data_IF_611046187435
#
_entry.id   IF_611046187435
#
_cell.length_a   1.000
_cell.length_b   1.000
_cell.length_c   1.000
_cell.angle_alpha   90.00
_cell.angle_beta   90.00
_cell.angle_gamma   90.00
#
_symmetry.space_group_name_H-M   'P 1'
#
loop_
_entity.id
_entity.type
_entity.pdbx_description
1 polymer ?
#
# COMPACT_ATOMS: atom_id res chain seq x y z
N UNK A 1 24.88 -17.47 -10.26
CA UNK A 1 25.21 -16.66 -8.69
C UNK A 1 24.91 -15.24 -9.16
N UNK A 2 23.42 -14.36 -8.59
CA UNK A 2 23.31 -13.80 -8.68
C UNK A 2 24.11 -12.13 -8.07
N UNK A 3 24.67 -11.43 -9.16
CA UNK A 3 24.86 -10.81 -8.59
C UNK A 3 24.46 -9.33 -8.03
N UNK A 4 24.90 -9.04 -7.22
CA UNK A 4 23.86 -7.58 -6.41
C UNK A 4 24.71 -6.72 -7.38
N UNK A 5 22.96 -5.75 -8.23
CA UNK A 5 23.52 -4.17 -8.69
C UNK A 5 23.40 -3.59 -7.64
N UNK A 6 24.13 -2.55 -7.52
CA UNK A 6 24.53 -1.45 -6.21
C UNK A 6 23.21 -0.72 -6.49
N UNK A 7 22.63 -0.36 -5.65
CA UNK A 7 21.52 1.21 -5.59
C UNK A 7 22.48 2.48 -5.52
N UNK A 8 21.87 2.95 -7.08
CA UNK A 8 22.94 4.44 -7.47
C UNK A 8 22.91 5.14 -6.21
N UNK A 9 24.00 5.71 -6.02
CA UNK A 9 24.11 6.55 -4.83
C UNK A 9 23.11 7.75 -5.32
N UNK A 10 22.02 8.09 -4.52
CA UNK A 10 21.31 9.35 -4.33
C UNK A 10 22.37 10.54 -3.93
N UNK A 11 22.18 11.28 -5.23
CA UNK A 11 22.63 12.56 -5.55
C UNK A 11 22.84 13.40 -4.54
N UNK A 12 23.95 13.29 -3.41
CA UNK A 12 23.59 14.70 -2.25
C UNK A 12 23.56 15.84 -2.55
N UNK A 13 22.40 16.75 -2.31
CA UNK A 13 22.49 17.90 -1.96
C UNK A 13 23.22 18.91 -2.42
N UNK A 14 23.66 19.98 -3.35
CA UNK A 14 24.87 20.37 -3.74
C UNK A 14 24.63 21.36 -2.68
N UNK A 15 26.13 21.07 -1.62
CA UNK A 15 26.14 21.42 -0.22
C UNK A 15 26.52 23.56 -0.71
N UNK A 16 25.74 24.80 -0.53
CA UNK A 16 26.22 25.71 -1.21
C UNK A 16 27.49 26.23 -0.87
N UNK A 17 28.56 26.72 -1.38
CA UNK A 17 30.08 26.97 -0.84
C UNK A 17 29.84 28.58 -0.31
N UNK A 18 30.08 28.96 0.56
CA UNK A 18 30.22 29.95 1.63
C UNK A 18 30.76 30.97 0.82
N UNK A 19 30.02 32.51 0.27
CA UNK A 19 30.84 32.88 0.06
C UNK A 19 31.81 34.13 1.16
N UNK A 20 32.70 34.57 -0.15
CA UNK A 20 34.11 34.97 0.67
C UNK A 20 33.97 37.08 0.55
N UNK A 21 32.88 37.48 -0.26
CA UNK A 21 32.99 38.74 -0.20
C UNK A 21 31.61 39.30 1.27
N UNK A 22 31.38 40.68 1.29
CA UNK A 22 30.91 41.20 2.80
C UNK A 22 29.70 41.39 2.06
N UNK A 23 29.76 41.70 0.83
CA UNK A 23 27.82 41.71 -0.56
C UNK A 23 27.42 40.52 -0.28
N UNK A 24 28.19 39.18 -0.63
CA UNK A 24 27.84 37.87 -0.71
C UNK A 24 27.03 37.60 0.52
N UNK A 25 27.73 37.82 1.57
CA UNK A 25 27.27 37.23 3.32
C UNK A 25 26.17 38.36 3.34
N UNK A 26 25.78 39.63 3.21
CA UNK A 26 24.96 40.54 3.70
C UNK A 26 23.27 39.90 2.18
N UNK A 27 23.57 39.24 1.52
CA UNK A 27 22.73 38.61 0.19
C UNK A 27 22.14 37.66 1.01
N UNK A 28 23.18 36.48 1.29
CA UNK A 28 22.73 35.15 2.03
C UNK A 28 22.08 35.80 3.74
N UNK A 29 22.26 36.75 4.63
CA UNK A 29 21.86 36.46 5.59
C UNK A 29 20.23 37.44 4.98
N UNK A 30 20.30 37.88 4.37
CA UNK A 30 19.19 38.90 3.92
C UNK A 30 17.99 37.27 3.01
N UNK A 31 18.67 36.72 2.49
CA UNK A 31 17.91 35.28 2.08
C UNK A 31 17.44 34.82 3.24
N UNK A 32 18.09 34.04 4.00
CA UNK A 32 17.90 33.51 5.14
C UNK A 32 17.22 33.77 6.26
N UNK A 33 17.06 35.29 5.84
CA UNK A 33 16.01 36.11 7.29
C UNK A 33 14.59 36.02 6.72
N UNK A 34 14.83 36.30 5.00
CA UNK A 34 13.21 36.17 4.57
C UNK A 34 12.87 34.27 4.38
N UNK A 35 13.83 33.92 4.49
CA UNK A 35 12.76 32.16 4.38
C UNK A 35 12.96 31.62 6.08
N UNK A 36 13.43 32.33 6.86
CA UNK A 36 13.38 32.36 8.33
C UNK A 36 11.69 32.80 8.56
N UNK A 37 11.13 32.78 7.45
CA UNK A 37 10.20 33.93 7.95
C UNK A 37 8.66 33.21 7.11
N UNK A 38 9.51 32.30 6.45
CA UNK A 38 8.28 31.01 5.48
C UNK A 38 8.59 29.72 6.32
N UNK A 39 8.83 29.75 7.42
CA UNK A 39 9.08 28.59 8.32
C UNK A 39 7.31 28.20 8.60
N UNK A 40 7.12 27.07 7.86
CA UNK A 40 5.71 26.52 8.07
C UNK A 40 4.43 27.07 9.15
N UNK A 41 3.42 27.07 9.48
CA UNK A 41 3.35 27.82 11.00
C UNK A 41 3.33 26.47 11.80
N UNK A 42 4.00 26.59 12.66
CA UNK A 42 4.79 25.45 13.76
C UNK A 42 2.85 24.50 13.90
N UNK A 43 3.28 23.25 13.43
CA UNK A 43 2.50 22.46 13.64
C UNK A 43 2.00 22.74 14.61
N UNK A 44 0.35 23.30 14.88
CA UNK A 44 -0.07 23.35 15.84
C UNK A 44 -0.20 21.96 16.84
N UNK A 45 -0.39 21.78 18.13
CA UNK A 45 -0.66 20.63 19.13
C UNK A 45 -1.51 19.82 18.29
N UNK A 46 -1.74 18.76 18.34
CA UNK A 46 -2.75 17.60 17.71
C UNK A 46 -3.90 17.42 18.41
N UNK A 47 -5.11 17.92 18.35
CA UNK A 47 -7.01 18.47 19.07
C UNK A 47 -6.71 17.21 20.04
N UNK A 48 -7.03 17.90 21.15
CA UNK A 48 -6.86 17.10 22.22
C UNK A 48 -7.84 15.54 22.00
N UNK A 49 -7.83 14.51 22.11
CA UNK A 49 -8.15 13.40 22.26
C UNK A 49 -8.42 12.28 20.62
N UNK A 50 -7.21 12.95 19.75
CA UNK A 50 -6.85 12.44 18.98
C UNK A 50 -5.94 10.99 18.85
N UNK A 51 -5.23 10.89 19.85
CA UNK A 51 -4.36 9.77 20.35
C UNK A 51 -5.31 8.56 20.68
N UNK A 52 -6.00 9.28 21.69
CA UNK A 52 -7.16 8.65 21.96
C UNK A 52 -8.08 7.59 20.90
N UNK A 53 -8.64 8.51 20.14
CA UNK A 53 -9.41 8.14 18.58
C UNK A 53 -8.32 7.22 18.08
N UNK A 54 -7.19 7.31 17.63
CA UNK A 54 -6.44 5.81 17.06
C UNK A 54 -6.11 4.61 17.89
N UNK A 55 -5.98 4.89 19.06
CA UNK A 55 -5.87 3.75 19.47
C UNK A 55 -7.25 2.75 19.53
N UNK A 56 -8.22 3.46 18.70
CA UNK A 56 -9.16 1.79 18.21
C UNK A 56 -8.99 1.77 16.95
N UNK A 57 -8.13 1.55 16.44
CA UNK A 57 -7.55 0.84 15.05
C UNK A 57 -7.95 0.07 15.08
N UNK A 58 -8.23 -1.02 14.36
CA UNK A 58 -8.64 -2.16 14.43
C UNK A 58 -7.43 -2.77 13.32
N UNK A 59 -7.65 -4.25 13.35
CA UNK A 59 -6.02 -4.93 13.06
C UNK A 59 -5.59 -4.66 11.21
N UNK A 60 -4.29 -4.37 11.63
CA UNK A 60 -4.07 -4.15 10.21
C UNK A 60 -4.52 -5.28 8.92
N UNK A 61 -4.04 -5.32 7.73
CA UNK A 61 -4.36 -6.11 7.05
C UNK A 61 -3.57 -7.10 6.78
N UNK A 62 -2.08 -6.93 7.50
CA UNK A 62 -1.42 -8.43 6.92
C UNK A 62 -1.87 -9.70 8.48
N UNK A 63 -2.13 -9.00 9.35
CA UNK A 63 -2.88 -9.63 10.82
C UNK A 63 -3.91 -9.98 10.35
N UNK A 64 -5.08 -9.63 9.75
CA UNK A 64 -6.26 -10.30 9.66
C UNK A 64 -6.31 -10.89 8.20
N UNK A 65 -5.20 -10.54 7.19
CA UNK A 65 -5.11 -12.01 6.54
C UNK A 65 -4.73 -13.50 6.63
N UNK A 66 -2.96 -13.42 7.45
CA UNK A 66 -2.77 -14.59 8.66
C UNK A 66 -3.89 -15.24 9.32
N UNK A 67 -4.83 -14.24 9.74
CA UNK A 67 -6.34 -14.97 10.68
C UNK A 67 -7.15 -15.63 9.37
N UNK A 68 -6.98 -15.59 8.38
CA UNK A 68 -8.17 -15.80 7.68
C UNK A 68 -7.26 -17.04 6.96
N UNK A 69 -5.86 -16.97 6.66
CA UNK A 69 -5.17 -18.39 6.27
C UNK A 69 -5.42 -19.29 7.21
N UNK A 70 -5.18 -19.39 8.96
CA UNK A 70 -5.43 -20.12 9.55
C UNK A 70 -6.70 -20.81 9.95
N UNK A 71 -8.10 -19.88 9.67
CA UNK A 71 -9.31 -19.96 9.60
C UNK A 71 -9.56 -21.09 8.60
N UNK A 72 -8.70 -20.71 7.38
CA UNK A 72 -9.35 -21.57 6.09
C UNK A 72 -8.16 -23.43 6.33
N UNK A 73 -7.82 -23.55 7.37
CA UNK A 73 -6.92 -24.97 7.36
C UNK A 73 -5.67 -24.88 6.33
N UNK A 74 -5.71 -23.61 5.38
CA UNK A 74 -4.75 -23.97 4.40
C UNK A 74 -3.30 -23.30 5.08
N UNK A 75 -1.84 -23.48 4.00
CA UNK A 75 -0.86 -23.27 4.58
C UNK A 75 -0.67 -21.81 3.76
N UNK A 76 0.36 -20.94 4.65
CA UNK A 76 1.37 -19.47 3.63
C UNK A 76 1.73 -20.14 2.53
N UNK A 77 2.26 -21.01 2.38
CA UNK A 77 2.85 -21.14 1.22
C UNK A 77 1.59 -21.73 -0.50
N UNK A 78 0.96 -22.27 0.08
CA UNK A 78 -0.80 -23.03 -1.00
C UNK A 78 -0.97 -21.51 -0.83
N UNK A 79 -1.34 -20.81 -0.17
CA UNK A 79 -2.39 -19.41 -0.32
C UNK A 79 -1.51 -18.27 -0.98
N UNK A 80 -0.52 -17.90 -0.80
CA UNK A 80 0.04 -16.60 -1.59
C UNK A 80 0.38 -17.07 -3.24
N UNK A 81 0.35 -19.01 -3.55
CA UNK A 81 0.51 -19.80 -4.62
C UNK A 81 -0.50 -19.29 -5.20
N UNK A 82 -2.01 -20.02 -4.66
CA UNK A 82 -3.00 -19.66 -4.93
C UNK A 82 -3.26 -18.36 -5.53
N UNK A 83 -3.11 -17.43 -4.87
CA UNK A 83 -2.97 -15.86 -4.98
C UNK A 83 -2.46 -15.49 -6.12
N UNK A 84 -1.61 -16.33 -6.91
CA UNK A 84 -0.51 -15.64 -7.60
C UNK A 84 0.73 -14.66 -7.35
N UNK A 85 1.09 -14.78 -6.04
CA UNK A 85 1.66 -13.73 -5.60
C UNK A 85 3.04 -14.12 -4.96
N UNK A 86 4.46 -13.68 -5.85
CA UNK A 86 5.44 -13.74 -5.62
C UNK A 86 5.98 -14.55 -3.86
N UNK A 87 6.76 -15.07 -3.55
CA UNK A 87 7.17 -15.45 -2.15
C UNK A 87 7.79 -14.27 -1.47
N UNK A 88 8.37 -13.43 -1.98
CA UNK A 88 9.43 -12.25 -1.37
C UNK A 88 8.13 -11.11 -1.17
N UNK A 89 6.95 -10.89 -2.23
CA UNK A 89 5.66 -9.97 -1.91
C UNK A 89 5.15 -10.46 -0.86
N UNK A 90 4.95 -11.93 -0.64
CA UNK A 90 4.20 -12.36 0.60
C UNK A 90 5.17 -12.35 1.79
N UNK A 91 6.26 -12.78 1.99
CA UNK A 91 7.66 -11.98 3.11
C UNK A 91 7.34 -10.64 3.48
N UNK A 92 6.86 -9.98 2.72
CA UNK A 92 6.92 -8.40 2.98
C UNK A 92 6.17 -8.00 3.56
N UNK A 93 4.56 -8.38 3.07
CA UNK A 93 3.42 -8.67 3.87
C UNK A 93 3.83 -9.03 4.78
N UNK A 94 4.17 -10.52 5.52
CA UNK A 94 4.18 -10.99 6.57
C UNK A 94 4.74 -10.07 7.79
N UNK A 95 6.24 -9.76 7.52
CA UNK A 95 6.99 -9.59 7.92
C UNK A 95 7.15 -7.71 8.57
N UNK A 96 6.03 -6.95 7.90
CA UNK A 96 5.85 -5.73 8.05
C UNK A 96 4.28 -5.45 8.16
N UNK A 97 3.87 -5.12 9.55
CA UNK A 97 2.56 -4.75 10.13
C UNK A 97 2.26 -3.56 9.12
N UNK A 98 2.86 -3.05 8.80
CA UNK A 98 2.30 -1.34 8.18
C UNK A 98 2.48 -1.53 6.22
N UNK A 99 2.83 -2.59 6.05
CA UNK A 99 3.32 -2.98 4.53
C UNK A 99 1.33 -2.81 3.77
N UNK A 100 1.60 -1.70 2.88
CA UNK A 100 0.72 -1.51 2.63
C UNK A 100 0.36 -2.37 0.89
N UNK A 101 -0.64 -3.27 0.84
CA UNK A 101 -0.29 -3.75 -0.54
C UNK A 101 -1.16 -3.32 -1.57
N UNK A 102 -1.22 -3.91 -2.77
CA UNK A 102 -1.60 -3.18 -4.16
C UNK A 102 -3.26 -3.52 -3.48
N UNK A 103 -3.82 -2.99 -4.51
CA UNK A 103 -5.81 -3.59 -4.41
C UNK A 103 -5.85 -5.04 -4.89
N UNK A 104 -5.06 -4.80 -6.24
CA UNK A 104 -5.02 -5.95 -6.84
C UNK A 104 -4.79 -7.34 -6.25
N UNK A 105 -3.78 -7.31 -5.38
CA UNK A 105 -2.89 -8.24 -4.46
C UNK A 105 -4.54 -8.14 -3.36
N UNK A 106 -4.85 -7.68 -2.88
CA UNK A 106 -5.79 -7.83 -1.73
C UNK A 106 -7.19 -8.29 -2.71
N UNK A 107 -7.18 -8.41 -3.60
CA UNK A 107 -8.37 -9.03 -4.15
C UNK A 107 -8.19 -10.59 -4.21
N UNK A 108 -6.63 -10.59 -4.89
CA UNK A 108 -5.94 -12.18 -5.12
C UNK A 108 -6.34 -12.68 -3.70
N UNK A 109 -5.92 -12.39 -2.70
CA UNK A 109 -5.63 -13.37 -1.66
C UNK A 109 -7.01 -13.51 -1.42
N UNK A 110 -8.20 -12.63 -1.80
CA UNK A 110 -9.60 -12.82 -0.89
C UNK A 110 -10.04 -13.73 -1.85
N UNK A 111 -9.76 -13.78 -3.36
CA UNK A 111 -9.91 -14.78 -4.58
C UNK A 111 -9.40 -16.20 -3.68
N UNK A 112 -8.31 -16.34 -3.78
CA UNK A 112 -7.31 -17.79 -3.42
C UNK A 112 -8.17 -18.03 -1.90
N UNK A 113 -8.38 -17.75 -1.13
CA UNK A 113 -9.06 -17.96 0.61
C UNK A 113 -10.58 -17.63 0.45
N UNK A 114 -11.13 -17.75 -1.18
CA UNK A 114 -12.61 -17.82 -1.60
C UNK A 114 -13.72 -17.44 -0.46
N UNK A 115 -13.00 -15.79 0.09
CA UNK A 115 -14.00 -14.79 1.06
C UNK A 115 -15.43 -14.69 0.39
N UNK A 116 -16.09 -14.01 1.52
CA UNK A 116 -17.61 -13.97 1.12
C UNK A 116 -17.61 -12.27 0.99
N UNK A 117 -18.28 -12.38 0.45
CA UNK A 117 -18.48 -10.50 -0.07
C UNK A 117 -17.90 -9.47 1.11
N UNK A 118 -18.98 -10.06 2.11
CA UNK A 118 -18.30 -9.05 3.96
C UNK A 118 -17.16 -9.12 4.13
N UNK A 119 -16.55 -11.01 3.75
CA UNK A 119 -15.21 -11.12 4.31
C UNK A 119 -14.01 -10.03 3.25
N UNK A 120 -14.46 -10.11 2.74
CA UNK A 120 -13.06 -9.19 1.15
C UNK A 120 -13.87 -7.75 1.53
N UNK A 121 -14.62 -7.55 1.90
CA UNK A 121 -14.94 -5.99 2.14
C UNK A 121 -14.10 -5.51 3.00
N UNK A 122 -14.30 -6.10 4.69
CA UNK A 122 -13.46 -6.10 5.65
C UNK A 122 -11.65 -6.54 5.58
N UNK A 123 -11.38 -6.99 4.57
CA UNK A 123 -10.13 -7.35 4.15
C UNK A 123 -9.78 -6.09 3.32
N UNK A 124 -10.67 -5.89 2.57
CA UNK A 124 -10.09 -4.34 1.59
C UNK A 124 -9.80 -3.49 2.36
N UNK A 125 -10.69 -3.05 3.58
CA UNK A 125 -11.05 -2.04 4.45
C UNK A 125 -10.02 -1.72 5.36
N UNK A 126 -9.34 -3.04 5.80
CA UNK A 126 -7.76 -3.27 6.15
C UNK A 126 -6.89 -2.39 5.55
N UNK A 127 -6.49 -2.91 4.50
CA UNK A 127 -6.10 -2.35 3.55
C UNK A 127 -5.55 -0.60 3.16
N UNK A 128 -6.86 -0.13 3.13
CA UNK A 128 -7.67 1.22 2.69
C UNK A 128 -8.36 1.00 1.60
N UNK A 129 -8.93 0.04 1.09
CA UNK A 129 -9.68 -0.19 -0.06
C UNK A 129 -11.26 -0.35 -0.10
N UNK A 130 -11.93 -0.22 -0.83
CA UNK A 130 -13.07 -0.68 -1.10
C UNK A 130 -13.11 -0.97 -2.63
N UNK A 131 -14.65 -2.06 -2.39
CA UNK A 131 -14.80 -2.17 -4.15
C UNK A 131 -15.79 -0.71 -4.04
N UNK A 132 -15.64 0.03 -5.45
CA UNK A 132 -16.69 1.33 -6.08
C UNK A 132 -18.20 0.14 -6.61
N UNK A 133 -19.10 0.78 -6.41
CA UNK A 133 -20.25 0.79 -7.35
C UNK A 133 -19.70 0.91 -9.09
N UNK A 134 -18.88 2.28 -9.00
CA UNK A 134 -19.06 2.57 -10.36
C UNK A 134 -17.53 2.90 -10.94
N UNK A 135 -16.23 2.04 -10.33
CA UNK A 135 -15.48 1.76 -11.06
C UNK A 135 -15.36 0.19 -11.82
N UNK A 136 -14.83 0.31 -13.44
CA UNK A 136 -15.37 -0.77 -14.28
C UNK A 136 -14.44 -2.48 -13.51
N UNK A 137 -13.37 -1.95 -12.80
CA UNK A 137 -12.57 -3.11 -12.00
C UNK A 137 -13.18 -3.73 -11.21
N UNK A 138 -13.84 -2.95 -10.25
CA UNK A 138 -14.75 -2.87 -9.12
C UNK A 138 -15.92 -3.84 -9.34
N UNK A 139 -16.52 -3.58 -10.31
CA UNK A 139 -17.94 -4.25 -10.92
C UNK A 139 -17.94 -5.63 -11.28
N UNK A 140 -16.94 -5.80 -11.99
CA UNK A 140 -16.28 -7.02 -12.21
C UNK A 140 -15.84 -7.83 -11.09
N UNK A 141 -15.00 -7.44 -10.01
CA UNK A 141 -14.50 -8.47 -9.12
C UNK A 141 -15.75 -8.44 -8.10
N UNK A 142 -16.71 -7.90 -7.82
CA UNK A 142 -17.78 -7.60 -7.50
C UNK A 142 -18.99 -9.06 -8.04
N UNK A 143 -18.62 -9.14 -9.41
CA UNK A 143 -19.84 -9.81 -10.11
C UNK A 143 -18.81 -11.33 -9.54
N UNK A 144 -17.81 -11.48 -9.76
CA UNK A 144 -17.49 -12.50 -9.65
C UNK A 144 -17.30 -12.95 -7.75
N UNK A 145 -17.49 -12.26 -6.91
CA UNK A 145 -17.61 -12.98 -5.81
C UNK A 145 -19.04 -13.33 -5.40
N UNK A 146 -19.77 -12.06 -5.96
CA UNK A 146 -21.39 -12.48 -5.77
C UNK A 146 -21.73 -14.01 -5.74
N UNK A 147 -21.35 -14.26 -7.48
CA UNK A 147 -21.83 -15.80 -8.13
C UNK A 147 -20.60 -16.93 -7.20
N UNK A 148 -20.08 -16.55 -6.54
CA UNK A 148 -18.73 -17.56 -5.76
C UNK A 148 -17.70 -18.16 -7.04
N UNK A 149 -17.28 -17.77 -7.43
CA UNK A 149 -16.55 -17.45 -9.02
C UNK A 149 -15.15 -17.44 -8.38
N UNK A 150 -13.98 -17.99 -8.02
CA UNK A 150 -12.79 -17.61 -7.43
C UNK A 150 -11.98 -17.94 -8.21
N UNK A 151 -11.53 -18.74 -9.28
CA UNK A 151 -10.67 -18.69 -10.19
C UNK A 151 -9.89 -17.41 -10.90
N UNK A 152 -8.70 -17.11 -10.18
CA UNK A 152 -8.35 -15.75 -10.87
C UNK A 152 -7.79 -15.79 -12.30
N UNK A 153 -7.73 -17.00 -12.93
CA UNK A 153 -7.33 -16.68 -14.19
C UNK A 153 -8.63 -15.95 -15.06
N UNK A 154 -10.12 -17.07 -14.41
CA UNK A 154 -11.18 -16.19 -15.21
C UNK A 154 -11.78 -14.74 -15.07
N UNK A 155 -11.01 -14.66 -14.02
CA UNK A 155 -11.58 -13.13 -13.13
C UNK A 155 -10.12 -12.36 -14.08
N UNK A 156 -8.90 -12.97 -13.94
CA UNK A 156 -8.47 -11.53 -14.78
C UNK A 156 -8.71 -12.16 -16.58
N UNK A 157 -9.21 -13.08 -17.49
CA UNK A 157 -9.64 -12.72 -18.38
C UNK A 157 -11.10 -11.85 -18.99
N UNK A 158 -11.60 -11.71 -17.81
CA UNK A 158 -12.59 -10.78 -17.81
C UNK A 158 -11.89 -9.45 -17.65
N UNK A 159 -11.23 -9.12 -16.83
CA UNK A 159 -10.67 -7.90 -16.66
C UNK A 159 -9.71 -7.70 -18.09
N UNK A 160 -9.33 -8.17 -18.45
CA UNK A 160 -8.98 -8.41 -19.98
C UNK A 160 -9.40 -7.90 -20.96
N UNK A 161 -10.84 -7.92 -20.81
CA UNK A 161 -11.90 -7.92 -22.02
C UNK A 161 -12.30 -6.58 -21.67
N UNK A 162 -12.31 -6.10 -20.65
CA UNK A 162 -12.52 -4.87 -20.56
C UNK A 162 -11.67 -3.89 -20.49
N UNK A 163 -10.36 -4.41 -20.54
CA UNK A 163 -9.27 -3.05 -20.94
C UNK A 163 -8.70 -2.86 -19.15
N UNK A 164 -9.30 -3.42 -18.00
CA UNK A 164 -8.93 -3.38 -16.60
C UNK A 164 -7.58 -3.74 -16.34
N UNK A 165 -7.29 -3.35 -15.58
CA UNK A 165 -5.76 -4.00 -14.75
C UNK A 165 -6.06 -5.57 -14.09
N UNK A 166 -5.24 -6.06 -14.43
CA UNK A 166 -5.13 -7.86 -13.74
C UNK A 166 -4.99 -7.65 -12.50
N UNK A 167 -5.24 -8.64 -12.13
CA UNK A 167 -4.61 -9.26 -10.81
C UNK A 167 -3.35 -10.00 -10.61
N UNK A 168 -2.46 -9.49 -10.05
CA UNK A 168 -0.82 -9.52 -10.16
C UNK A 168 -0.06 -9.62 -11.68
N UNK A 169 -0.38 -9.14 -12.16
CA UNK A 169 0.43 -8.61 -12.96
C UNK A 169 1.22 -7.61 -12.89
#
# INVERSE_FOLDING_TARGET
>A
MLTFQPMEPTAEPDRPRIPRSLEAREALRTYLEAAAHDVPPAVGEPPPGLAGYLAHADLPFSRRLLRHIRESGLGEVEVYKRAHVDRKLFSKIRSDPAYQPRKTTVVAFALALRLSPDQTAALLESAGYALSRSAPFDLIVRFFLERKVYDILQVNDALYEFGQPLLNA
#
